data_IF_418378102833
#
_entry.id   IF_418378102833
#
_cell.length_a   1.000
_cell.length_b   1.000
_cell.length_c   1.000
_cell.angle_alpha   90.00
_cell.angle_beta   90.00
_cell.angle_gamma   90.00
#
_symmetry.space_group_name_H-M   'P 1'
#
loop_
_entity.id
_entity.type
_entity.pdbx_description
1 polymer ?
#
# COMPACT_ATOMS: atom_id res chain seq x y z
N UNK A 1 -12.53 19.34 12.57
CA UNK A 1 -12.67 17.67 13.08
C UNK A 1 -13.67 16.85 12.37
N UNK A 2 -13.34 16.03 11.70
CA UNK A 2 -14.08 15.11 10.93
C UNK A 2 -14.32 13.78 11.85
N UNK A 3 -15.45 13.70 12.12
CA UNK A 3 -16.04 12.26 13.28
C UNK A 3 -16.41 11.36 11.70
N UNK A 4 -15.92 10.31 12.18
CA UNK A 4 -16.21 8.97 11.79
C UNK A 4 -16.96 8.70 12.79
N UNK A 5 -17.79 7.32 11.92
CA UNK A 5 -18.79 6.46 12.94
C UNK A 5 -18.87 5.24 12.02
N UNK A 6 -18.81 4.15 12.76
CA UNK A 6 -18.85 2.45 12.52
C UNK A 6 -19.99 1.54 13.01
N UNK A 7 -20.14 1.00 12.18
CA UNK A 7 -21.59 0.53 12.97
C UNK A 7 -20.99 -0.98 13.52
N UNK A 8 -19.28 -1.51 13.31
CA UNK A 8 -19.11 -2.58 13.41
C UNK A 8 -17.30 -2.71 13.96
N UNK A 9 -17.01 -2.77 14.79
CA UNK A 9 -14.99 -3.23 14.94
C UNK A 9 -14.52 -3.99 13.56
N UNK A 10 -15.53 -4.90 12.75
CA UNK A 10 -14.83 -5.24 11.89
C UNK A 10 -14.77 -4.24 10.63
N UNK A 11 -15.83 -3.33 10.38
CA UNK A 11 -15.76 -1.91 9.37
C UNK A 11 -15.36 -0.99 9.88
N UNK A 12 -14.59 -1.05 11.37
CA UNK A 12 -13.23 0.30 12.03
C UNK A 12 -12.25 -0.35 11.48
N UNK A 13 -12.00 -1.71 11.60
CA UNK A 13 -10.23 -2.20 11.41
C UNK A 13 -10.02 -2.09 9.54
N UNK A 14 -11.14 -2.60 9.48
CA UNK A 14 -11.10 -2.59 7.77
C UNK A 14 -10.46 -1.69 7.13
N UNK A 15 -11.81 -0.15 7.74
CA UNK A 15 -11.39 1.03 7.32
C UNK A 15 -9.68 1.56 7.43
N UNK A 16 -9.35 1.00 8.67
CA UNK A 16 -8.21 1.21 9.42
C UNK A 16 -7.00 0.73 8.19
N UNK A 17 -7.07 -0.46 8.14
CA UNK A 17 -6.18 -1.46 7.00
C UNK A 17 -6.27 -0.70 5.87
N UNK A 18 -7.10 -0.31 4.76
CA UNK A 18 -7.25 0.67 3.78
C UNK A 18 -6.93 2.29 3.97
N UNK A 19 -6.63 2.73 5.21
CA UNK A 19 -6.43 3.98 5.38
C UNK A 19 -5.11 4.11 5.46
N UNK A 20 -4.38 3.04 6.24
CA UNK A 20 -2.73 3.15 6.39
C UNK A 20 -2.56 2.66 5.15
N UNK A 21 -2.61 2.05 4.52
CA UNK A 21 -2.30 1.24 3.01
C UNK A 21 -2.17 2.50 2.36
N UNK A 22 -3.20 3.68 1.78
CA UNK A 22 -3.41 5.33 1.23
C UNK A 22 -2.00 5.81 1.50
N UNK A 23 -2.17 6.17 3.61
CA UNK A 23 -0.91 7.01 3.85
C UNK A 23 0.44 6.10 2.98
N UNK A 24 0.87 5.14 3.24
CA UNK A 24 1.83 4.44 2.69
C UNK A 24 2.28 4.57 1.40
N UNK A 25 0.84 4.44 0.47
CA UNK A 25 1.06 4.75 -0.75
C UNK A 25 1.09 6.15 -0.88
N UNK A 26 0.63 7.22 -0.31
CA UNK A 26 0.97 8.17 -1.11
C UNK A 26 2.15 9.08 -0.36
N UNK A 27 2.97 8.12 0.86
CA UNK A 27 4.20 8.45 1.12
C UNK A 27 5.01 7.75 -0.20
N UNK A 28 4.82 6.59 -0.85
CA UNK A 28 5.39 6.16 -2.18
C UNK A 28 5.72 6.98 -3.17
N UNK A 29 4.82 7.55 -3.22
CA UNK A 29 4.59 8.35 -4.95
C UNK A 29 5.41 9.39 -5.02
N UNK A 30 6.06 10.06 -3.62
CA UNK A 30 7.19 10.92 -3.58
C UNK A 30 8.58 10.37 -4.40
N UNK A 31 8.56 9.07 -4.29
CA UNK A 31 9.91 8.63 -4.82
C UNK A 31 9.75 8.34 -6.12
N UNK A 32 8.19 7.58 -6.05
CA UNK A 32 7.78 6.94 -7.71
C UNK A 32 7.72 8.87 -8.86
N UNK A 33 7.09 9.55 -8.42
CA UNK A 33 7.48 11.11 -9.16
C UNK A 33 9.01 11.73 -9.40
N UNK A 34 9.53 10.68 -7.95
CA UNK A 34 11.54 11.45 -8.43
C UNK A 34 11.90 10.45 -8.96
N UNK A 35 11.26 9.51 -9.93
CA UNK A 35 12.07 8.62 -10.65
C UNK A 35 12.80 7.90 -10.12
N UNK A 36 12.50 7.54 -8.65
CA UNK A 36 13.46 6.72 -8.06
C UNK A 36 12.19 5.27 -7.38
N UNK A 37 12.90 4.31 -7.13
CA UNK A 37 12.16 2.67 -6.66
C UNK A 37 11.51 3.07 -5.55
N UNK A 38 10.69 3.08 -4.93
CA UNK A 38 9.63 2.99 -3.51
C UNK A 38 9.63 1.72 -2.89
N UNK A 39 10.62 1.10 -3.44
CA UNK A 39 10.78 -0.71 -2.82
C UNK A 39 10.38 -0.80 -1.42
N UNK A 40 10.65 -0.03 -0.54
CA UNK A 40 10.54 -0.08 1.21
C UNK A 40 8.85 0.03 0.83
N UNK A 41 7.85 0.62 -0.03
CA UNK A 41 6.25 0.91 0.03
C UNK A 41 5.61 -0.35 -0.11
N UNK A 42 6.45 -0.94 -1.69
CA UNK A 42 6.00 -2.01 -1.78
C UNK A 42 6.30 -3.21 -1.05
N UNK A 43 7.27 -3.35 -0.19
CA UNK A 43 7.00 -4.51 0.85
C UNK A 43 6.31 -4.25 2.23
N UNK A 44 6.03 -2.67 1.89
CA UNK A 44 5.39 -2.21 3.03
C UNK A 44 3.93 -2.91 2.89
N UNK A 45 3.19 -2.62 1.85
CA UNK A 45 2.24 -2.80 1.27
C UNK A 45 1.81 -4.43 1.72
N UNK A 46 2.75 -5.12 0.85
CA UNK A 46 2.54 -6.61 0.50
C UNK A 46 2.57 -7.04 1.99
N UNK A 47 3.18 -6.80 2.84
CA UNK A 47 2.60 -7.05 4.31
C UNK A 47 1.87 -7.23 5.20
N UNK A 48 1.34 -5.67 4.79
CA UNK A 48 0.15 -5.05 5.19
C UNK A 48 -1.15 -5.78 4.66
N UNK A 49 -1.10 -6.38 3.18
CA UNK A 49 -2.31 -7.41 2.72
C UNK A 49 -1.97 -8.46 3.32
N UNK A 50 -1.29 -9.17 3.47
CA UNK A 50 -0.83 -10.49 4.05
C UNK A 50 -1.82 -10.63 5.58
N UNK A 51 -1.05 -9.26 6.41
CA UNK A 51 -1.59 -9.67 7.56
C UNK A 51 -3.36 -9.51 7.84
N UNK A 52 -3.83 -8.48 7.06
CA UNK A 52 -5.34 -8.14 6.34
C UNK A 52 -5.89 -9.36 6.21
N UNK A 53 -5.26 -10.47 5.25
CA UNK A 53 -5.70 -11.39 5.00
C UNK A 53 -5.70 -12.58 6.27
N UNK A 54 -4.31 -12.69 7.10
CA UNK A 54 -4.55 -13.45 8.33
C UNK A 54 -5.66 -13.23 8.71
N UNK A 55 -6.15 -11.95 9.33
CA UNK A 55 -7.04 -11.71 10.24
C UNK A 55 -8.52 -11.82 9.55
N UNK A 56 -8.87 -12.23 8.52
CA UNK A 56 -9.78 -12.08 8.02
C UNK A 56 -10.47 -10.78 7.57
N UNK A 57 -9.69 -9.74 7.10
CA UNK A 57 -9.81 -8.38 6.25
C UNK A 57 -9.61 -8.76 4.47
N UNK A 58 -10.47 -7.79 4.61
CA UNK A 58 -10.11 -7.86 2.58
C UNK A 58 -9.18 -7.12 2.07
N UNK A 59 -8.64 -7.89 2.26
CA UNK A 59 -6.87 -6.96 1.77
C UNK A 59 -6.60 -6.48 0.08
N UNK A 60 -7.97 -7.23 -0.52
CA UNK A 60 -7.87 -6.02 -2.44
C UNK A 60 -7.50 -5.03 -2.42
N UNK A 61 -7.66 -3.78 -1.84
CA UNK A 61 -7.47 -2.41 -1.52
C UNK A 61 -6.05 -2.18 -1.31
N UNK A 62 -5.32 -3.03 -1.07
CA UNK A 62 -3.64 -2.99 -0.52
C UNK A 62 -2.95 -3.86 -1.39
N UNK A 63 -3.86 -4.88 -1.46
CA UNK A 63 -2.88 -5.92 -2.79
C UNK A 63 -3.23 -5.10 -4.19
N UNK A 64 -4.05 -3.76 -4.55
CA UNK A 64 -3.93 -2.93 -5.54
C UNK A 64 -2.73 -2.21 -5.68
N UNK A 65 -2.86 -1.57 -4.53
CA UNK A 65 -1.39 -0.45 -4.12
C UNK A 65 0.04 -1.49 -4.39
N UNK A 66 -0.24 -2.49 -3.76
CA UNK A 66 1.24 -3.57 -4.13
C UNK A 66 1.50 -4.03 -4.97
N UNK A 67 0.66 -4.25 -6.09
CA UNK A 67 0.75 -4.46 -7.48
C UNK A 67 1.10 -3.13 -8.30
N UNK A 68 0.49 -2.08 -8.11
CA UNK A 68 1.41 -0.85 -8.78
C UNK A 68 2.26 -0.55 -8.81
N UNK A 69 2.83 -0.47 -7.08
CA UNK A 69 4.47 -0.20 -6.61
C UNK A 69 5.52 -1.76 -7.04
N UNK A 70 4.76 -2.78 -6.83
CA UNK A 70 5.71 -3.78 -7.57
C UNK A 70 5.83 -3.47 -8.98
N UNK A 71 5.14 -3.19 -10.26
CA UNK A 71 5.05 -2.76 -11.46
C UNK A 71 6.04 -1.49 -11.77
N UNK A 72 5.48 -0.33 -11.00
CA UNK A 72 6.30 0.85 -11.26
C UNK A 72 7.88 0.46 -11.01
N UNK A 73 8.19 -0.24 -9.17
CA UNK A 73 9.25 -0.32 -9.21
C UNK A 73 10.61 -1.30 -10.59
N UNK A 74 9.62 -2.25 -10.44
CA UNK A 74 10.44 -3.20 -11.93
C UNK A 74 10.64 -2.63 -13.16
N UNK A 75 9.71 -1.78 -13.54
CA UNK A 75 9.93 -0.86 -14.75
C UNK A 75 10.92 0.69 -14.61
N UNK A 76 11.02 1.17 -13.46
CA UNK A 76 12.33 1.87 -12.76
C UNK A 76 13.48 1.26 -12.54
N UNK A 77 13.16 -0.08 -12.05
CA UNK A 77 14.87 -0.71 -11.90
C UNK A 77 15.17 -1.11 -13.67
N UNK A 78 14.53 -1.91 -14.50
CA UNK A 78 14.61 -1.76 -15.70
C UNK A 78 15.19 -0.43 -16.66
N UNK A 79 14.50 0.46 -16.38
CA UNK A 79 15.14 1.71 -16.97
C UNK A 79 16.40 2.39 -16.59
N UNK A 80 16.50 2.49 -15.30
CA UNK A 80 17.13 3.53 -14.52
C UNK A 80 18.41 2.49 -13.11
N UNK A 81 18.05 1.29 -13.69
CA UNK A 81 19.46 0.36 -12.64
C UNK A 81 21.19 0.27 -13.30
N UNK A 82 21.55 0.34 -12.64
CA UNK A 82 22.83 0.38 -12.94
C UNK A 82 23.11 -1.18 -13.09
N UNK A 83 24.14 -1.94 -14.17
CA UNK A 83 24.31 -3.16 -14.04
C UNK A 83 24.68 -3.81 -13.06
#
# INVERSE_FOLDING_TARGET
MTTLAFNTKQEFVQCAFETVAKIVSDQGQIALDAMTPAINTEKCLSHLAFVAHEWSYDPTVIDTYATLYKESNSELIEAFGED
#
